data_IF_440021574149
#
_entry.id   IF_440021574149
#
_cell.length_a   1.000
_cell.length_b   1.000
_cell.length_c   1.000
_cell.angle_alpha   90.00
_cell.angle_beta   90.00
_cell.angle_gamma   90.00
#
_symmetry.space_group_name_H-M   'P 1'
#
loop_
_entity.id
_entity.type
_entity.pdbx_description
1 polymer ?
#
# COMPACT_ATOMS: atom_id res chain seq x y z
N UNK A 1 -56.38 33.54 80.55
CA UNK A 1 -57.11 32.04 80.86
C UNK A 1 -58.29 31.60 80.86
N UNK A 2 -59.06 31.11 79.44
CA UNK A 2 -60.19 30.64 79.36
C UNK A 2 -60.77 29.58 80.39
N UNK A 3 -61.69 29.14 81.22
CA UNK A 3 -61.87 28.04 81.50
C UNK A 3 -62.08 26.69 81.48
N UNK A 4 -61.93 25.63 81.61
CA UNK A 4 -62.04 24.47 80.81
C UNK A 4 -63.20 23.94 80.44
N UNK A 5 -64.42 24.50 80.80
CA UNK A 5 -65.42 24.43 80.60
C UNK A 5 -65.99 25.09 79.33
N UNK A 6 -65.58 26.29 79.09
CA UNK A 6 -65.61 26.50 77.72
C UNK A 6 -64.97 25.98 76.61
N UNK A 7 -63.54 25.43 76.38
CA UNK A 7 -62.60 25.02 75.78
C UNK A 7 -63.41 23.36 75.17
N UNK A 8 -64.00 23.27 75.97
CA UNK A 8 -64.92 21.56 75.53
C UNK A 8 -66.04 22.10 74.86
N UNK A 9 -66.84 22.81 74.78
CA UNK A 9 -67.67 23.25 74.50
C UNK A 9 -67.31 23.88 72.47
N UNK A 10 -66.67 24.61 72.78
CA UNK A 10 -65.81 24.45 71.38
C UNK A 10 -66.11 23.80 70.84
N UNK A 11 -65.02 23.02 71.22
CA UNK A 11 -64.36 21.62 70.52
C UNK A 11 -65.63 20.72 69.99
N UNK A 12 -66.65 20.75 70.79
CA UNK A 12 -67.71 19.87 70.63
C UNK A 12 -68.30 20.24 69.52
N UNK A 13 -68.53 22.01 69.38
CA UNK A 13 -69.14 22.87 68.39
C UNK A 13 -68.16 22.29 67.13
N UNK A 14 -66.80 22.54 66.99
CA UNK A 14 -66.42 22.81 65.88
C UNK A 14 -65.89 20.69 65.53
N UNK A 15 -66.10 19.88 66.41
CA UNK A 15 -66.66 18.47 65.81
C UNK A 15 -68.13 18.06 65.13
N UNK A 16 -69.05 18.91 65.68
CA UNK A 16 -69.98 18.90 65.19
C UNK A 16 -70.24 19.73 63.46
N UNK A 17 -69.63 20.85 63.55
CA UNK A 17 -69.67 21.68 62.15
C UNK A 17 -68.78 21.12 61.33
N UNK A 18 -67.63 19.98 61.62
CA UNK A 18 -67.00 19.34 60.85
C UNK A 18 -67.65 18.02 60.24
N UNK A 19 -68.42 17.37 60.80
CA UNK A 19 -68.90 16.34 60.64
C UNK A 19 -70.16 17.07 59.70
N UNK A 20 -70.84 17.83 59.63
CA UNK A 20 -71.60 18.15 59.33
C UNK A 20 -71.08 18.67 57.42
N UNK A 21 -69.39 19.13 57.75
CA UNK A 21 -69.26 19.85 56.59
C UNK A 21 -69.04 18.47 55.76
N UNK A 22 -67.92 17.15 56.41
CA UNK A 22 -67.70 15.78 55.86
C UNK A 22 -69.42 15.25 55.29
N UNK A 23 -70.46 15.49 55.97
CA UNK A 23 -71.46 14.97 55.54
C UNK A 23 -72.21 15.45 54.07
N UNK A 24 -71.86 16.70 54.16
CA UNK A 24 -71.94 17.83 52.90
C UNK A 24 -71.06 17.20 51.85
N UNK A 25 -70.21 17.02 52.02
CA UNK A 25 -68.99 17.43 51.31
C UNK A 25 -69.09 15.01 50.46
N UNK A 26 -69.75 14.23 51.31
CA UNK A 26 -70.04 13.26 51.11
C UNK A 26 -71.17 13.00 50.49
N UNK A 27 -72.68 13.63 50.31
CA UNK A 27 -73.60 14.28 49.59
C UNK A 27 -73.00 14.21 48.38
N UNK A 28 -72.07 15.49 48.25
CA UNK A 28 -71.90 16.46 46.84
C UNK A 28 -71.29 14.99 46.18
N UNK A 29 -70.23 14.67 46.49
CA UNK A 29 -69.34 13.20 45.81
C UNK A 29 -70.80 12.12 45.22
N UNK A 30 -71.26 12.09 46.41
CA UNK A 30 -72.53 10.75 46.20
C UNK A 30 -73.50 11.65 44.61
N UNK A 31 -74.13 12.81 45.03
CA UNK A 31 -74.65 13.01 43.98
C UNK A 31 -73.94 13.59 42.60
N UNK A 32 -72.96 13.80 42.25
CA UNK A 32 -71.98 13.91 41.61
C UNK A 32 -71.64 12.58 40.75
N UNK A 33 -71.37 11.21 41.44
CA UNK A 33 -70.86 9.92 41.16
C UNK A 33 -72.65 9.60 40.57
N UNK A 34 -73.31 9.74 40.91
CA UNK A 34 -75.26 9.17 40.74
C UNK A 34 -75.28 10.03 39.47
N UNK A 35 -75.23 11.42 39.14
CA UNK A 35 -75.36 12.60 38.39
C UNK A 35 -74.41 11.61 36.87
N UNK A 36 -73.22 11.25 37.29
CA UNK A 36 -72.54 10.64 36.01
C UNK A 36 -72.80 9.58 35.67
N UNK A 37 -73.12 8.68 36.28
CA UNK A 37 -73.80 7.40 36.11
C UNK A 37 -75.24 7.42 35.39
N UNK A 38 -75.94 8.07 35.90
CA UNK A 38 -77.33 8.36 34.67
C UNK A 38 -77.52 9.32 33.76
N UNK A 39 -76.53 10.35 33.64
CA UNK A 39 -76.36 11.12 32.23
C UNK A 39 -75.57 10.05 31.02
N UNK A 40 -77.20 10.21 30.29
CA UNK A 40 -76.49 9.18 28.83
C UNK A 40 -74.99 10.12 28.26
N UNK A 41 -74.17 9.45 27.95
CA UNK A 41 -73.14 9.98 27.23
C UNK A 41 -73.70 10.37 25.80
N UNK A 42 -73.62 11.42 25.02
CA UNK A 42 -73.91 11.65 23.60
C UNK A 42 -72.97 10.30 22.29
N UNK A 43 -73.87 10.00 21.93
CA UNK A 43 -73.52 8.67 20.68
C UNK A 43 -72.02 9.69 19.85
N UNK A 44 -72.05 10.98 19.73
CA UNK A 44 -72.08 12.01 18.73
C UNK A 44 -69.98 11.64 19.39
N UNK A 45 -69.76 11.83 20.92
CA UNK A 45 -68.51 11.82 21.71
C UNK A 45 -68.13 10.56 21.75
N UNK A 46 -68.35 9.54 21.67
CA UNK A 46 -68.14 7.70 21.55
C UNK A 46 -68.04 7.55 20.03
N UNK A 47 -68.57 8.36 18.80
CA UNK A 47 -68.00 7.95 17.93
C UNK A 47 -66.37 8.64 17.16
N UNK A 48 -66.99 10.28 17.85
CA UNK A 48 -65.15 10.99 17.97
C UNK A 48 -64.58 10.12 18.50
N UNK A 49 -64.60 9.74 19.76
CA UNK A 49 -63.11 9.31 20.64
C UNK A 49 -62.59 7.66 19.62
N UNK A 50 -63.54 7.25 18.85
CA UNK A 50 -63.31 5.85 18.07
C UNK A 50 -62.77 6.27 17.09
N UNK A 51 -62.50 7.75 16.48
CA UNK A 51 -61.67 8.14 15.36
C UNK A 51 -60.49 8.68 15.91
N UNK A 52 -60.36 8.72 16.66
CA UNK A 52 -59.40 9.00 17.60
C UNK A 52 -58.88 8.24 17.96
N UNK A 53 -58.63 7.60 18.85
CA UNK A 53 -58.35 6.34 18.72
C UNK A 53 -57.73 5.08 17.64
N UNK A 54 -58.97 5.14 16.59
CA UNK A 54 -58.08 4.76 15.42
C UNK A 54 -57.52 5.18 14.87
N UNK A 55 -57.33 6.71 14.55
CA UNK A 55 -55.79 7.59 14.30
C UNK A 55 -55.02 7.52 15.09
N UNK A 56 -54.96 7.55 16.40
CA UNK A 56 -53.80 7.13 17.09
C UNK A 56 -53.00 5.37 16.75
N UNK A 57 -54.30 4.34 16.84
CA UNK A 57 -53.65 3.62 16.58
C UNK A 57 -52.97 3.14 15.00
N UNK A 58 -53.41 3.86 14.42
CA UNK A 58 -52.96 3.54 13.28
C UNK A 58 -51.52 3.94 12.87
N UNK A 59 -51.37 5.56 13.42
CA UNK A 59 -50.08 6.25 13.81
C UNK A 59 -48.54 5.11 14.78
N UNK A 60 -49.45 4.69 15.45
CA UNK A 60 -48.87 3.71 16.67
C UNK A 60 -48.10 2.09 15.76
N UNK A 61 -49.44 1.85 14.99
CA UNK A 61 -48.41 0.48 13.88
C UNK A 61 -47.73 1.26 12.71
N UNK A 62 -47.83 2.13 12.43
CA UNK A 62 -47.08 3.09 11.20
C UNK A 62 -45.47 2.93 12.18
N UNK A 63 -45.73 3.46 13.47
CA UNK A 63 -44.47 3.81 13.99
C UNK A 63 -43.59 2.83 14.65
N UNK A 64 -44.59 1.17 15.22
CA UNK A 64 -44.02 -0.14 15.16
C UNK A 64 -43.73 -1.00 13.79
N UNK A 65 -44.30 -0.43 13.13
CA UNK A 65 -43.66 -1.06 11.53
C UNK A 65 -42.03 -0.61 11.12
N UNK A 66 -42.53 1.25 10.98
CA UNK A 66 -41.02 1.59 11.11
C UNK A 66 -39.80 1.38 11.90
N UNK A 67 -39.95 0.89 13.23
CA UNK A 67 -38.81 0.54 14.26
C UNK A 67 -38.67 -0.90 13.73
N UNK A 68 -39.71 -1.47 13.22
CA UNK A 68 -39.01 -3.24 12.81
C UNK A 68 -38.13 -3.29 11.36
N UNK A 69 -38.47 -2.04 11.08
CA UNK A 69 -37.52 -2.42 9.58
C UNK A 69 -36.45 -1.69 10.00
N UNK A 70 -36.14 -0.81 10.68
CA UNK A 70 -34.86 0.00 11.24
C UNK A 70 -34.56 -1.10 12.00
N UNK A 71 -34.73 -2.11 12.76
CA UNK A 71 -34.10 -3.29 13.50
C UNK A 71 -33.54 -4.17 12.78
N UNK A 72 -34.40 -4.38 12.07
CA UNK A 72 -34.13 -5.35 10.75
C UNK A 72 -32.63 -4.98 9.68
N UNK A 73 -33.10 -3.79 9.42
CA UNK A 73 -31.84 -2.94 8.27
C UNK A 73 -30.31 -3.00 9.66
N UNK A 74 -30.86 -2.57 11.14
CA UNK A 74 -29.43 -2.55 11.93
C UNK A 74 -28.44 -3.96 12.08
N UNK A 75 -30.01 -5.04 11.72
CA UNK A 75 -28.83 -6.13 12.04
C UNK A 75 -28.62 -6.60 10.83
N UNK A 76 -28.89 -6.03 9.81
CA UNK A 76 -28.13 -6.93 8.49
C UNK A 76 -26.72 -5.96 8.38
N UNK A 77 -27.03 -4.76 8.46
CA UNK A 77 -25.82 -4.00 8.73
C UNK A 77 -24.89 -4.45 9.42
N UNK A 78 -25.16 -4.97 10.81
CA UNK A 78 -24.23 -5.50 11.58
C UNK A 78 -23.47 -6.75 11.30
N UNK A 79 -24.25 -7.54 10.73
CA UNK A 79 -23.64 -8.59 9.70
C UNK A 79 -23.12 -8.28 8.32
N UNK A 80 -22.78 -7.45 7.83
CA UNK A 80 -22.42 -6.86 7.10
C UNK A 80 -20.88 -6.30 7.30
N UNK A 81 -20.94 -5.49 8.25
CA UNK A 81 -19.93 -4.87 8.95
C UNK A 81 -19.28 -6.12 9.73
N UNK A 82 -19.82 -7.04 10.02
CA UNK A 82 -18.90 -8.28 10.61
C UNK A 82 -18.24 -9.25 9.59
N UNK A 83 -18.67 -9.07 8.43
CA UNK A 83 -17.86 -9.91 7.29
C UNK A 83 -16.98 -9.32 6.50
N UNK A 84 -17.44 -7.62 6.23
CA UNK A 84 -16.07 -7.36 5.93
C UNK A 84 -14.70 -6.94 6.40
N UNK A 85 -15.40 -6.98 7.93
CA UNK A 85 -14.19 -6.78 9.11
C UNK A 85 -13.30 -7.92 9.10
N UNK A 86 -13.74 -9.11 8.63
CA UNK A 86 -12.85 -10.64 8.71
C UNK A 86 -12.03 -10.61 7.03
N UNK A 87 -13.07 -9.99 5.94
CA UNK A 87 -12.24 -9.86 5.12
C UNK A 87 -11.30 -8.82 4.74
N UNK A 88 -11.28 -7.66 5.47
CA UNK A 88 -10.18 -7.10 5.57
C UNK A 88 -9.02 -7.59 6.70
N UNK A 89 -9.19 -8.40 7.66
CA UNK A 89 -8.16 -9.35 8.27
C UNK A 89 -8.03 -10.76 7.48
N UNK A 90 -8.23 -10.41 6.73
CA UNK A 90 -7.73 -11.73 6.05
C UNK A 90 -6.91 -11.00 4.81
N UNK A 91 -7.26 -10.18 4.10
CA UNK A 91 -6.24 -9.47 3.66
C UNK A 91 -5.07 -8.76 3.87
N UNK A 92 -5.48 -8.18 5.40
CA UNK A 92 -4.38 -7.96 5.84
C UNK A 92 -3.17 -8.79 6.40
N UNK A 93 -3.76 -9.93 7.14
CA UNK A 93 -2.62 -11.08 7.03
C UNK A 93 -1.84 -11.47 5.56
N UNK A 94 -2.49 -11.70 4.29
CA UNK A 94 -1.90 -11.84 3.08
C UNK A 94 -0.93 -10.74 2.85
N UNK A 95 -1.15 -9.51 3.45
CA UNK A 95 -0.45 -8.29 3.22
C UNK A 95 0.84 -8.43 3.88
N UNK A 96 0.89 -8.93 5.48
CA UNK A 96 1.88 -8.68 6.53
C UNK A 96 2.81 -10.21 5.61
N UNK A 97 2.03 -11.51 4.99
CA UNK A 97 2.92 -12.30 4.83
C UNK A 97 4.02 -12.09 4.01
N UNK A 98 3.49 -11.18 2.81
CA UNK A 98 4.21 -10.94 1.50
C UNK A 98 5.46 -9.74 1.95
N UNK A 99 5.22 -9.23 3.50
CA UNK A 99 5.94 -8.17 3.45
C UNK A 99 7.71 -8.25 3.61
N UNK A 100 7.99 -9.77 3.10
CA UNK A 100 9.07 -10.10 3.50
C UNK A 100 10.00 -9.39 1.70
N UNK A 101 9.06 -9.91 0.82
CA UNK A 101 9.38 -9.97 -0.71
C UNK A 101 10.05 -8.54 -1.12
N UNK A 102 9.30 -7.49 -0.79
CA UNK A 102 10.36 -6.05 -0.85
C UNK A 102 11.69 -6.00 -0.50
N UNK A 103 12.32 -6.35 0.69
CA UNK A 103 13.53 -6.76 1.05
C UNK A 103 14.35 -7.95 0.45
N UNK A 104 13.50 -8.92 0.04
CA UNK A 104 14.75 -9.82 -1.02
C UNK A 104 14.74 -9.91 -1.80
N UNK A 105 13.52 -8.81 -2.68
CA UNK A 105 13.76 -8.13 -4.42
C UNK A 105 14.72 -7.18 -4.35
N UNK A 106 15.19 -6.17 -3.29
CA UNK A 106 16.07 -5.24 -3.11
C UNK A 106 17.57 -6.09 -3.07
N UNK A 107 17.52 -7.39 -2.62
CA UNK A 107 18.63 -7.49 -2.68
C UNK A 107 18.72 -8.53 -3.53
N UNK A 108 17.94 -9.09 -4.61
CA UNK A 108 18.02 -9.67 -5.94
C UNK A 108 18.27 -8.40 -6.89
N UNK A 109 17.85 -7.29 -6.70
CA UNK A 109 18.56 -6.12 -7.87
C UNK A 109 19.64 -5.94 -8.10
N UNK A 110 19.84 -6.14 -6.18
CA UNK A 110 21.55 -5.63 -6.04
C UNK A 110 22.28 -6.64 -6.85
N UNK A 111 22.00 -7.81 -6.30
CA UNK A 111 23.18 -8.68 -6.35
C UNK A 111 22.91 -9.32 -8.51
N UNK A 112 22.08 -8.80 -9.08
CA UNK A 112 21.78 -8.80 -10.68
C UNK A 112 22.41 -7.73 -11.27
N UNK A 113 22.69 -6.43 -10.94
CA UNK A 113 23.39 -5.67 -10.66
C UNK A 113 24.74 -5.43 -10.94
N UNK A 114 25.66 -6.64 -9.55
CA UNK A 114 26.51 -6.65 -9.11
C UNK A 114 27.21 -7.65 -10.64
N UNK A 115 26.70 -8.48 -10.72
CA UNK A 115 26.79 -9.82 -11.99
C UNK A 115 26.95 -9.10 -13.45
N UNK A 116 25.92 -8.24 -13.20
CA UNK A 116 26.16 -7.78 -14.76
C UNK A 116 27.45 -6.96 -15.03
N UNK A 117 27.74 -6.02 -14.24
CA UNK A 117 29.11 -5.32 -14.13
C UNK A 117 30.48 -6.36 -14.34
N UNK A 118 30.21 -7.66 -13.30
CA UNK A 118 31.33 -8.80 -13.11
C UNK A 118 31.42 -9.21 -14.93
N UNK A 119 30.52 -9.18 -15.19
CA UNK A 119 29.98 -10.52 -16.46
C UNK A 119 30.98 -8.84 -17.58
N UNK A 120 30.20 -7.83 -17.33
CA UNK A 120 31.05 -7.23 -18.51
C UNK A 120 32.62 -6.63 -18.47
N UNK A 121 32.91 -6.93 -16.63
CA UNK A 121 34.18 -6.80 -16.92
C UNK A 121 35.20 -7.90 -17.68
N UNK A 122 34.57 -8.65 -17.35
CA UNK A 122 35.29 -10.18 -17.63
C UNK A 122 35.22 -10.39 -19.29
N UNK A 123 34.06 -9.72 -20.34
CA UNK A 123 34.50 -9.58 -21.77
C UNK A 123 35.05 -8.77 -21.64
N UNK A 124 35.59 -7.67 -21.66
CA UNK A 124 36.24 -6.46 -21.31
C UNK A 124 37.80 -6.94 -21.69
N UNK A 125 37.78 -7.94 -20.76
CA UNK A 125 39.50 -9.26 -20.34
C UNK A 125 39.29 -9.63 -20.90
N UNK A 126 38.67 -10.45 -21.36
CA UNK A 126 38.92 -11.86 -22.67
C UNK A 126 39.13 -11.15 -24.14
N UNK A 127 38.27 -9.79 -24.35
CA UNK A 127 38.21 -9.59 -25.86
C UNK A 127 39.95 -8.81 -25.70
N UNK A 128 40.09 -8.01 -24.51
CA UNK A 128 41.81 -7.63 -24.62
C UNK A 128 43.06 -8.76 -24.47
N UNK A 129 42.78 -10.03 -24.07
CA UNK A 129 43.34 -11.07 -23.72
C UNK A 129 43.06 -12.07 -24.94
N UNK A 130 42.39 -12.17 -25.64
CA UNK A 130 42.16 -12.37 -27.18
C UNK A 130 43.09 -11.56 -27.98
N UNK A 131 43.24 -10.00 -28.05
CA UNK A 131 44.03 -9.29 -29.08
C UNK A 131 45.39 -9.91 -28.66
N UNK A 132 46.02 -9.52 -27.43
CA UNK A 132 47.01 -9.50 -26.92
C UNK A 132 47.70 -10.84 -27.60
N UNK A 133 46.72 -12.09 -27.31
CA UNK A 133 47.21 -13.42 -28.24
C UNK A 133 47.17 -13.29 -29.18
N UNK A 134 46.54 -12.73 -30.15
CA UNK A 134 46.31 -12.38 -31.59
C UNK A 134 47.57 -11.75 -32.07
N UNK A 135 48.43 -10.31 -31.38
CA UNK A 135 49.56 -9.40 -31.65
C UNK A 135 50.54 -10.45 -31.03
N UNK A 136 50.49 -11.32 -30.56
CA UNK A 136 51.81 -12.48 -29.87
C UNK A 136 51.78 -13.09 -31.05
N UNK A 137 50.85 -13.76 -31.66
CA UNK A 137 50.95 -15.03 -32.92
C UNK A 137 51.39 -14.59 -33.74
N UNK A 138 50.88 -12.96 -34.60
CA UNK A 138 50.95 -12.28 -35.57
C UNK A 138 52.56 -12.00 -35.59
N UNK A 139 53.35 -11.47 -34.35
CA UNK A 139 54.74 -10.62 -33.94
C UNK A 139 55.54 -12.20 -34.51
N UNK A 140 55.07 -13.08 -33.75
CA UNK A 140 56.43 -14.45 -33.55
C UNK A 140 56.30 -15.15 -35.04
N UNK A 141 55.26 -14.83 -35.72
CA UNK A 141 54.98 -15.60 -37.55
C UNK A 141 55.92 -14.38 -38.05
N UNK A 142 55.77 -13.70 -38.14
CA UNK A 142 56.54 -12.21 -38.50
C UNK A 142 58.00 -12.40 -38.99
N UNK A 143 58.24 -12.67 -36.99
CA UNK A 143 59.85 -12.72 -36.98
C UNK A 143 60.37 -13.73 -37.06
N UNK A 144 59.63 -14.67 -37.31
CA UNK A 144 59.82 -16.32 -38.16
C UNK A 144 60.46 -16.04 -39.11
N UNK A 145 59.37 -15.48 -40.18
CA UNK A 145 59.35 -14.93 -41.41
C UNK A 145 60.89 -14.48 -42.03
N UNK A 146 60.82 -12.99 -41.34
CA UNK A 146 61.88 -11.87 -41.07
C UNK A 146 63.25 -12.93 -40.72
N UNK A 147 63.26 -13.41 -39.65
CA UNK A 147 64.55 -14.20 -39.23
C UNK A 147 65.34 -14.88 -40.49
N UNK A 148 64.13 -15.77 -41.07
CA UNK A 148 64.36 -16.88 -41.93
C UNK A 148 65.32 -15.98 -43.34
N UNK A 149 64.97 -14.94 -43.65
CA UNK A 149 65.13 -14.02 -44.59
C UNK A 149 66.70 -13.46 -44.40
N UNK A 150 66.79 -13.41 -43.40
CA UNK A 150 67.96 -12.54 -42.50
C UNK A 150 69.46 -12.97 -42.42
N UNK A 151 69.05 -14.30 -43.34
CA UNK A 151 70.21 -15.19 -42.60
C UNK A 151 71.22 -15.23 -41.76
N UNK A 152 70.91 -16.43 -40.41
CA UNK A 152 71.21 -16.26 -39.70
C UNK A 152 71.93 -15.40 -38.52
N UNK A 153 72.17 -14.39 -38.83
CA UNK A 153 72.78 -13.40 -38.00
C UNK A 153 71.90 -12.75 -36.48
N UNK A 154 70.64 -13.26 -36.53
CA UNK A 154 69.91 -12.43 -35.53
C UNK A 154 69.60 -13.50 -34.55
N UNK A 155 70.16 -13.82 -33.83
CA UNK A 155 70.32 -15.14 -32.60
C UNK A 155 68.91 -15.35 -31.67
N UNK A 156 68.30 -16.21 -31.67
CA UNK A 156 67.05 -16.79 -31.59
C UNK A 156 66.88 -16.04 -29.91
N UNK A 157 65.73 -15.44 -30.53
CA UNK A 157 64.48 -14.68 -29.69
C UNK A 157 63.23 -15.59 -29.24
N UNK A 158 63.68 -15.67 -27.61
CA UNK A 158 62.52 -16.38 -26.79
C UNK A 158 60.82 -16.15 -27.23
N UNK A 159 60.14 -17.16 -27.61
CA UNK A 159 58.68 -16.94 -28.00
C UNK A 159 57.97 -15.97 -27.48
N UNK A 160 57.98 -15.82 -26.08
CA UNK A 160 57.29 -15.28 -25.41
C UNK A 160 57.56 -13.61 -25.34
N UNK A 161 58.84 -13.14 -25.67
CA UNK A 161 59.69 -11.99 -25.94
C UNK A 161 59.08 -11.38 -27.36
N UNK A 162 57.69 -10.99 -26.89
CA UNK A 162 57.15 -9.90 -27.67
C UNK A 162 57.77 -8.68 -28.52
N UNK A 163 58.24 -7.82 -27.44
CA UNK A 163 58.48 -6.81 -27.82
C UNK A 163 60.34 -7.30 -28.28
N UNK A 164 61.28 -8.02 -28.17
CA UNK A 164 62.63 -8.23 -28.72
C UNK A 164 61.92 -8.65 -30.16
N UNK A 165 61.01 -9.54 -30.34
CA UNK A 165 60.36 -10.13 -31.53
C UNK A 165 60.24 -8.79 -32.57
N UNK A 166 59.51 -7.81 -32.03
CA UNK A 166 58.72 -6.51 -32.78
C UNK A 166 60.16 -5.68 -32.93
N UNK A 167 61.11 -5.63 -32.32
CA UNK A 167 62.36 -4.61 -32.25
C UNK A 167 62.73 -5.35 -33.40
N UNK A 168 63.17 -7.11 -33.46
CA UNK A 168 63.85 -7.35 -34.93
C UNK A 168 62.91 -7.13 -35.67
N UNK A 169 61.54 -7.27 -35.98
CA UNK A 169 60.94 -6.80 -37.50
C UNK A 169 61.37 -5.58 -37.94
N UNK A 170 61.03 -4.45 -36.67
CA UNK A 170 61.21 -3.39 -37.47
C UNK A 170 62.60 -2.93 -37.62
N UNK A 171 63.54 -3.71 -37.16
CA UNK A 171 65.21 -3.49 -37.91
C UNK A 171 64.97 -3.80 -38.76
N UNK A 172 64.61 -5.05 -39.49
CA UNK A 172 64.66 -5.53 -41.04
C UNK A 172 63.90 -4.91 -41.55
N UNK A 173 62.78 -4.14 -41.45
CA UNK A 173 61.99 -3.72 -42.02
C UNK A 173 63.16 -1.89 -42.97
N UNK A 174 63.51 -1.76 -41.81
CA UNK A 174 64.41 -0.55 -42.08
C UNK A 174 65.52 -0.76 -42.77
N UNK A 175 66.08 -2.01 -42.54
CA UNK A 175 67.31 -2.03 -43.20
C UNK A 175 66.93 -1.91 -44.85
N UNK A 176 65.46 -2.43 -44.81
CA UNK A 176 65.05 -2.60 -46.09
C UNK A 176 64.83 -1.49 -46.85
N UNK A 177 64.41 -0.59 -46.29
CA UNK A 177 64.24 1.16 -46.65
C UNK A 177 65.24 1.36 -46.85
N UNK A 178 66.13 1.80 -46.00
CA UNK A 178 67.54 2.40 -46.25
C UNK A 178 68.26 1.51 -47.53
N UNK A 179 68.12 0.23 -47.93
CA UNK A 179 68.72 0.01 -48.98
C UNK A 179 67.81 0.45 -49.97
N UNK A 180 66.58 0.45 -50.34
CA UNK A 180 65.93 0.92 -51.67
C UNK A 180 66.09 2.26 -51.23
N UNK A 181 65.86 3.59 -50.30
CA UNK A 181 66.45 4.62 -50.56
C UNK A 181 67.48 4.76 -51.38
N UNK A 182 68.55 4.30 -50.76
CA UNK A 182 70.16 3.84 -51.78
C UNK A 182 70.07 3.60 -53.25
N UNK A 183 69.44 2.43 -53.29
CA UNK A 183 68.94 2.02 -55.15
C UNK A 183 68.70 3.35 -55.54
N UNK A 184 67.81 3.72 -55.17
CA UNK A 184 66.74 5.16 -55.56
C UNK A 184 67.61 5.84 -56.03
N UNK A 185 68.67 6.57 -55.09
CA UNK A 185 69.42 7.55 -55.21
C UNK A 185 70.64 7.50 -55.89
N UNK A 186 70.89 6.42 -56.26
CA UNK A 186 71.99 5.70 -57.29
C UNK A 186 71.54 5.47 -58.51
N UNK A 187 70.08 5.71 -59.02
CA UNK A 187 68.99 5.80 -60.31
C UNK A 187 69.33 6.86 -60.95
N UNK A 188 69.03 7.92 -59.39
CA UNK A 188 68.81 8.84 -60.44
C UNK A 188 70.09 10.02 -60.30
N UNK A 189 71.00 9.58 -59.63
CA UNK A 189 72.29 10.70 -60.21
C UNK A 189 73.06 9.98 -61.43
N UNK A 190 72.64 8.18 -61.76
CA UNK A 190 73.48 8.12 -63.11
C UNK A 190 72.14 8.31 -64.13
N UNK A 191 71.56 9.08 -64.14
CA UNK A 191 70.45 9.21 -65.81
C UNK A 191 70.79 10.68 -66.02
N UNK A 192 71.73 11.82 -65.17
CA UNK A 192 72.24 12.71 -65.06
C UNK A 192 74.11 12.93 -65.42
N UNK A 193 74.67 11.37 -65.84
CA UNK A 193 75.77 12.17 -66.47
C UNK A 193 75.89 12.04 -68.14
N UNK A 194 76.39 12.86 -68.58
CA UNK A 194 76.44 13.09 -70.11
C UNK A 194 76.95 11.91 -70.88
#
# INVERSE_FOLDING_TARGET
VLAPTTHLIRKRREELNIHKAMEALQEVIHTHAHTRLHTPIPSCLFQENKLKNGRALKTAVKERELARQKAANLLTLRQELKALTKEREKIGALVEKHEIYPRFLDKVVKASKQESRWAHIQNSATTKAMLLGTIKMATANLYQTTSKKAQDGWGEVALKDTLKQLDKVQKFLSNLICIWEEVNQVQTTQHFQP
#
